data_IF_368038812987
#
_entry.id   IF_368038812987
#
_cell.length_a   1.000
_cell.length_b   1.000
_cell.length_c   1.000
_cell.angle_alpha   90.00
_cell.angle_beta   90.00
_cell.angle_gamma   90.00
#
_symmetry.space_group_name_H-M   'P 1'
#
loop_
_entity.id
_entity.type
_entity.pdbx_description
1 polymer ?
#
# COMPACT_ATOMS: atom_id res chain seq x y z
N UNK A 1 -23.93 0.43 7.45
CA UNK A 1 -22.92 0.88 6.01
C UNK A 1 -21.31 1.84 7.01
N UNK A 2 -21.25 1.46 8.64
CA UNK A 2 -20.21 2.62 9.19
C UNK A 2 -18.86 2.25 9.51
N UNK A 3 -18.50 0.71 9.03
CA UNK A 3 -17.40 0.03 9.55
C UNK A 3 -16.24 0.54 9.40
N UNK A 4 -16.31 1.22 7.52
CA UNK A 4 -14.98 1.31 7.09
C UNK A 4 -14.59 2.77 7.20
N UNK A 5 -15.32 3.79 8.00
CA UNK A 5 -14.71 5.24 8.49
C UNK A 5 -13.37 5.43 8.65
N UNK A 6 -12.87 4.63 9.45
CA UNK A 6 -11.46 4.77 10.02
C UNK A 6 -10.78 4.11 9.41
N UNK A 7 -10.85 3.46 8.40
CA UNK A 7 -9.75 2.60 7.42
C UNK A 7 -8.85 3.62 6.54
N UNK A 8 -7.64 2.69 6.98
CA UNK A 8 -6.54 3.38 5.90
C UNK A 8 -5.79 2.93 5.14
N UNK A 9 -6.85 3.70 3.46
CA UNK A 9 -6.36 2.95 2.02
C UNK A 9 -5.53 3.08 1.11
N UNK A 10 -4.59 1.95 1.08
CA UNK A 10 -3.32 1.97 0.10
C UNK A 10 -3.56 1.73 -1.47
N UNK A 11 -3.65 3.01 -2.28
CA UNK A 11 -3.65 2.75 -3.68
C UNK A 11 -2.47 2.86 -4.67
N UNK A 12 -2.02 1.70 -5.82
CA UNK A 12 -1.25 1.59 -5.87
C UNK A 12 -1.06 2.05 -7.29
N UNK A 13 -0.56 3.67 -7.56
CA UNK A 13 -1.30 3.76 -8.89
C UNK A 13 -0.02 3.84 -10.22
N UNK A 14 -0.39 3.95 -10.78
CA UNK A 14 0.54 4.35 -12.44
C UNK A 14 0.36 5.12 -12.91
N UNK A 15 -0.87 5.49 -13.41
CA UNK A 15 -1.68 6.16 -14.11
C UNK A 15 -2.74 6.66 -14.18
N UNK A 16 -3.10 8.09 -14.29
CA UNK A 16 -4.31 9.01 -13.14
C UNK A 16 -5.05 8.80 -14.57
N UNK A 17 -5.97 8.12 -14.59
CA UNK A 17 -7.07 8.74 -15.20
C UNK A 17 -8.18 9.37 -14.43
N UNK A 18 -9.33 10.08 -15.16
CA UNK A 18 -10.23 10.68 -14.50
C UNK A 18 -11.13 10.01 -13.72
N UNK A 19 -11.60 8.35 -14.31
CA UNK A 19 -12.33 7.53 -13.18
C UNK A 19 -11.53 7.06 -12.30
N UNK A 20 -10.23 7.17 -12.41
CA UNK A 20 -9.74 6.80 -11.24
C UNK A 20 -9.81 7.92 -9.88
N UNK A 21 -9.52 8.92 -10.53
CA UNK A 21 -9.42 10.35 -9.53
C UNK A 21 -10.89 10.37 -8.74
N UNK A 22 -11.84 10.57 -9.82
CA UNK A 22 -13.37 10.06 -8.91
C UNK A 22 -13.69 8.98 -8.18
N UNK A 23 -13.13 7.85 -8.26
CA UNK A 23 -13.11 6.53 -7.51
C UNK A 23 -12.01 6.96 -6.16
N UNK A 24 -11.24 7.51 -6.40
CA UNK A 24 -10.03 7.94 -4.91
C UNK A 24 -10.56 8.86 -4.07
N UNK A 25 -11.78 9.64 -4.52
CA UNK A 25 -12.01 10.63 -3.37
C UNK A 25 -13.54 9.92 -3.23
N UNK A 26 -14.00 8.57 -3.22
CA UNK A 26 -14.72 8.22 -2.47
C UNK A 26 -14.30 8.03 -1.34
N UNK A 27 -13.20 7.61 -0.95
CA UNK A 27 -12.29 6.93 -0.18
C UNK A 27 -11.65 7.96 0.58
N UNK A 28 -12.36 8.25 2.21
CA UNK A 28 -11.48 8.61 3.61
C UNK A 28 -10.35 7.91 3.70
N UNK A 29 -9.42 8.83 4.35
CA UNK A 29 -8.37 8.26 4.23
C UNK A 29 -7.31 7.33 3.23
N UNK A 30 -7.35 7.72 2.02
CA UNK A 30 -6.97 7.01 1.16
C UNK A 30 -5.11 7.46 1.29
N UNK A 31 -4.45 6.81 0.39
CA UNK A 31 -3.17 7.25 0.49
C UNK A 31 -2.82 6.71 -0.99
N UNK A 32 -1.92 7.42 -1.77
CA UNK A 32 -1.41 7.02 -3.01
C UNK A 32 0.32 6.52 -3.02
N UNK A 33 0.15 5.64 -3.48
CA UNK A 33 1.99 4.84 -3.61
C UNK A 33 2.05 4.69 -5.45
N UNK A 34 2.77 5.98 -5.59
CA UNK A 34 3.20 5.79 -7.22
C UNK A 34 4.12 4.59 -7.26
N UNK A 35 3.39 3.77 -8.14
CA UNK A 35 4.04 2.02 -8.29
C UNK A 35 4.47 2.00 -9.92
N UNK A 36 5.75 2.16 -10.25
CA UNK A 36 6.48 2.42 -11.25
C UNK A 36 7.67 1.58 -11.00
N UNK A 37 8.41 1.09 -12.63
CA UNK A 37 9.65 0.01 -12.04
C UNK A 37 10.89 0.97 -12.34
N UNK A 38 10.76 2.14 -12.82
CA UNK A 38 11.97 2.83 -12.91
C UNK A 38 11.47 4.98 -12.73
N UNK A 39 10.75 5.03 -11.78
CA UNK A 39 10.51 6.31 -11.24
C UNK A 39 11.41 7.22 -11.68
N UNK A 40 11.43 8.40 -12.35
CA UNK A 40 11.97 9.03 -12.97
C UNK A 40 11.37 10.79 -12.33
N UNK A 41 11.80 11.31 -11.97
CA UNK A 41 11.07 13.32 -11.56
C UNK A 41 10.48 13.91 -12.63
N UNK A 42 11.02 13.30 -14.28
CA UNK A 42 10.49 14.10 -15.60
C UNK A 42 9.32 13.07 -15.85
N UNK A 43 8.75 12.12 -15.18
CA UNK A 43 7.67 11.26 -15.55
C UNK A 43 6.27 11.85 -15.25
N UNK A 44 5.76 12.23 -16.13
CA UNK A 44 4.76 13.00 -16.65
C UNK A 44 3.57 12.45 -16.06
N UNK A 45 3.37 11.03 -15.75
CA UNK A 45 2.32 10.43 -14.49
C UNK A 45 2.60 10.63 -12.90
N UNK A 46 3.80 10.83 -12.33
CA UNK A 46 4.39 11.17 -11.11
C UNK A 46 4.24 12.46 -10.65
N UNK A 47 3.95 13.68 -12.14
CA UNK A 47 4.20 14.96 -11.82
C UNK A 47 2.74 14.97 -11.91
N UNK A 48 1.74 14.47 -12.48
CA UNK A 48 0.20 14.15 -12.86
C UNK A 48 -0.32 13.70 -11.05
N UNK A 49 0.17 13.09 -10.57
CA UNK A 49 0.04 12.16 -9.56
C UNK A 49 0.11 13.17 -8.18
N UNK A 50 1.32 13.76 -8.50
CA UNK A 50 1.99 14.49 -7.10
C UNK A 50 1.50 15.98 -7.10
N UNK A 51 0.95 16.42 -8.03
CA UNK A 51 -0.05 17.19 -8.16
C UNK A 51 -1.42 17.15 -8.04
N UNK A 52 -2.24 16.01 -8.41
CA UNK A 52 -3.52 15.79 -7.41
C UNK A 52 -3.30 15.02 -5.78
N UNK A 53 -2.41 14.76 -5.77
CA UNK A 53 -2.29 14.44 -4.31
C UNK A 53 -2.17 15.84 -3.23
N UNK A 54 -1.24 16.65 -4.05
CA UNK A 54 -1.20 18.06 -3.36
C UNK A 54 -2.58 18.79 -3.38
N UNK A 55 -3.35 18.91 -4.22
CA UNK A 55 -4.72 19.11 -4.67
C UNK A 55 -5.61 18.98 -3.48
N UNK A 56 -5.55 18.18 -2.89
CA UNK A 56 -6.64 16.93 -2.63
C UNK A 56 -6.14 16.72 -1.34
N UNK A 57 -5.14 17.26 -0.76
CA UNK A 57 -3.99 16.71 0.66
C UNK A 57 -4.26 15.40 0.78
N UNK A 58 -4.15 14.65 -0.37
CA UNK A 58 -3.72 12.80 -0.12
C UNK A 58 -2.27 13.05 0.06
N UNK A 59 -2.33 11.69 1.25
CA UNK A 59 -0.50 11.46 1.71
C UNK A 59 -0.04 10.77 0.33
N UNK A 60 1.29 11.40 0.13
CA UNK A 60 1.96 10.36 -1.22
C UNK A 60 2.91 9.72 -0.68
N UNK A 61 3.68 8.68 -1.26
CA UNK A 61 4.67 7.60 -1.22
C UNK A 61 5.09 7.06 -2.95
N UNK A 62 6.41 6.99 -2.48
CA UNK A 62 6.78 6.58 -3.80
C UNK A 62 7.43 5.56 -3.57
N UNK A 63 7.51 4.30 -4.80
CA UNK A 63 7.98 3.35 -4.49
C UNK A 63 9.29 3.12 -4.42
N UNK A 64 10.26 2.45 -3.32
CA UNK A 64 11.64 2.29 -3.10
C UNK A 64 12.90 3.25 -3.83
N UNK A 65 12.44 4.07 -4.21
CA UNK A 65 13.05 5.55 -4.20
C UNK A 65 12.97 7.21 -3.21
N UNK A 66 14.14 6.89 -2.20
CA UNK A 66 13.63 7.68 -1.22
C UNK A 66 14.33 9.22 -1.45
N UNK A 67 15.01 8.78 -2.46
CA UNK A 67 15.94 10.60 -2.69
C UNK A 67 14.82 11.28 -3.96
N UNK A 68 14.01 10.42 -4.71
CA UNK A 68 12.89 10.72 -5.31
C UNK A 68 11.71 11.15 -4.58
N UNK A 69 11.19 10.57 -3.27
CA UNK A 69 10.66 11.02 -2.45
C UNK A 69 10.67 12.35 -2.09
N UNK A 70 12.03 12.58 -1.12
CA UNK A 70 12.69 14.09 -0.74
C UNK A 70 12.41 14.99 -2.29
N UNK A 71 13.10 14.51 -3.24
CA UNK A 71 12.63 15.52 -4.43
C UNK A 71 11.20 16.25 -4.74
N UNK A 72 10.21 14.99 -4.41
CA UNK A 72 8.65 15.20 -4.72
C UNK A 72 8.33 15.61 -3.25
N UNK A 73 8.76 16.17 -2.26
CA UNK A 73 8.11 16.19 -1.45
C UNK A 73 6.66 15.04 -0.46
N UNK A 74 7.23 14.15 -1.27
CA UNK A 74 6.57 12.68 -1.02
C UNK A 74 5.93 12.83 0.70
N UNK A 75 5.21 12.20 1.29
CA UNK A 75 4.78 12.08 2.57
C UNK A 75 6.05 10.29 3.35
N UNK A 76 6.34 9.67 1.90
CA UNK A 76 7.09 8.65 2.52
C UNK A 76 7.44 7.73 1.24
N UNK A 77 8.46 6.77 1.38
CA UNK A 77 8.53 5.27 0.69
C UNK A 77 7.58 4.36 0.99
N UNK A 78 7.40 3.34 -0.38
CA UNK A 78 6.86 2.36 -0.20
C UNK A 78 8.15 1.37 -0.59
N UNK A 79 8.55 0.34 0.24
CA UNK A 79 9.36 -0.85 0.53
C UNK A 79 9.05 -2.11 -0.42
N UNK A 80 9.01 -2.54 -1.57
CA UNK A 80 8.89 -3.84 -2.16
C UNK A 80 9.13 -5.05 -1.17
N UNK A 81 8.73 -5.55 -0.94
CA UNK A 81 8.97 -7.55 -0.44
C UNK A 81 10.64 -7.79 -0.62
N UNK A 82 11.33 -7.36 -1.87
CA UNK A 82 12.41 -7.94 -2.42
C UNK A 82 13.48 -7.09 -2.06
N UNK A 83 13.24 -5.57 -1.64
CA UNK A 83 13.93 -4.70 -1.44
C UNK A 83 14.68 -4.68 -0.45
N UNK A 84 16.02 -4.83 0.18
CA UNK A 84 17.10 -4.87 0.38
C UNK A 84 17.86 -3.34 1.15
N UNK A 85 17.37 -2.14 0.33
CA UNK A 85 18.28 -1.28 0.69
C UNK A 85 17.83 -0.69 1.68
N UNK A 86 18.80 0.04 2.86
CA UNK A 86 18.67 0.65 4.30
C UNK A 86 18.88 2.61 3.95
N UNK A 87 19.34 2.43 2.47
CA UNK A 87 19.63 4.01 2.46
C UNK A 87 18.66 5.32 2.94
N UNK A 88 17.27 4.91 2.57
CA UNK A 88 16.29 5.33 3.39
C UNK A 88 16.17 6.03 4.66
N UNK A 89 17.02 5.08 5.41
CA UNK A 89 17.44 5.97 6.71
C UNK A 89 18.00 7.21 7.48
N UNK A 90 18.67 7.55 6.47
CA UNK A 90 19.28 8.69 6.27
C UNK A 90 18.10 9.89 6.19
N UNK A 91 16.96 9.62 5.87
CA UNK A 91 15.83 10.82 5.75
C UNK A 91 15.15 10.30 7.17
N UNK A 92 15.06 10.80 7.81
CA UNK A 92 14.10 10.33 9.25
C UNK A 92 12.34 11.09 9.28
N UNK A 93 12.57 12.19 8.30
CA UNK A 93 11.39 12.89 7.57
C UNK A 93 10.34 11.74 7.25
N UNK A 94 10.54 10.84 6.63
CA UNK A 94 9.99 9.95 5.29
C UNK A 94 8.90 8.96 6.58
N UNK A 95 7.65 8.63 5.76
CA UNK A 95 7.01 7.73 6.49
C UNK A 95 7.21 6.23 5.51
N UNK A 96 8.11 5.22 6.40
CA UNK A 96 8.37 3.98 6.01
C UNK A 96 6.79 3.06 5.21
N UNK A 97 6.80 2.58 4.60
CA UNK A 97 5.97 1.75 4.32
C UNK A 97 6.28 0.70 3.65
N UNK A 98 6.42 -0.68 4.12
CA UNK A 98 6.75 -1.48 3.91
C UNK A 98 5.81 -3.26 3.33
N UNK A 99 6.10 -4.18 2.42
CA UNK A 99 5.72 -4.98 1.96
C UNK A 99 6.41 -6.13 2.50
N UNK A 100 5.64 -7.58 2.76
CA UNK A 100 6.22 -8.68 3.17
C UNK A 100 5.22 -9.67 2.71
N UNK A 101 5.80 -11.52 2.31
CA UNK A 101 5.48 -12.32 1.82
C UNK A 101 5.71 -13.62 2.98
N UNK A 102 6.49 -13.27 3.93
CA UNK A 102 6.31 -14.33 4.88
C UNK A 102 7.42 -13.41 5.63
N UNK A 103 7.80 -14.10 6.97
CA UNK A 103 8.43 -13.71 8.31
C UNK A 103 9.90 -13.30 8.17
N UNK A 104 10.36 -14.03 6.77
CA UNK A 104 12.29 -13.50 6.80
C UNK A 104 11.68 -12.20 6.47
N UNK A 105 10.81 -11.38 5.54
CA UNK A 105 10.73 -10.57 4.56
C UNK A 105 9.65 -9.42 5.75
N UNK A 106 9.38 -10.37 6.55
CA UNK A 106 9.10 -9.36 7.91
C UNK A 106 10.13 -8.60 8.53
N UNK A 107 10.79 -9.62 8.84
CA UNK A 107 12.28 -9.02 9.84
C UNK A 107 13.35 -8.01 9.12
N UNK A 108 13.22 -8.18 7.83
CA UNK A 108 13.91 -7.27 6.86
C UNK A 108 13.03 -6.15 7.14
N UNK A 109 12.00 -6.21 6.71
CA UNK A 109 11.28 -4.69 7.11
C UNK A 109 11.23 -4.15 8.02
N UNK A 110 11.09 -4.61 9.30
CA UNK A 110 11.21 -4.30 10.96
C UNK A 110 12.71 -3.99 10.77
N UNK A 111 13.81 -4.37 10.06
CA UNK A 111 15.46 -3.61 10.18
C UNK A 111 15.25 -2.24 9.56
N UNK A 112 14.36 -2.45 8.13
CA UNK A 112 14.25 -1.35 7.39
C UNK A 112 13.64 0.10 8.52
N UNK A 113 13.15 -0.06 9.85
CA UNK A 113 12.13 0.98 10.01
C UNK A 113 11.27 0.93 9.57
N UNK A 114 10.21 -0.11 8.98
CA UNK A 114 9.30 0.58 8.58
C UNK A 114 8.17 0.38 9.70
N UNK A 115 6.88 1.98 9.22
CA UNK A 115 6.25 2.32 10.27
C UNK A 115 4.77 1.29 9.66
N UNK A 116 4.92 0.37 8.76
CA UNK A 116 3.86 0.12 8.33
C UNK A 116 4.12 -0.79 7.25
N UNK A 117 3.89 -2.53 7.56
CA UNK A 117 4.68 -3.50 6.73
C UNK A 117 2.74 -3.96 6.59
N UNK A 118 2.76 -4.23 5.15
CA UNK A 118 1.61 -5.08 4.07
C UNK A 118 1.69 -6.56 4.04
N UNK A 119 1.31 -7.19 4.42
CA UNK A 119 1.27 -8.33 4.03
C UNK A 119 0.54 -9.02 3.46
N UNK A 120 0.61 -10.02 2.42
CA UNK A 120 0.28 -9.89 0.96
C UNK A 120 0.31 -11.40 0.62
N UNK A 121 -0.24 -12.55 0.16
CA UNK A 121 -1.59 -11.87 -0.26
C UNK A 121 -2.32 -12.58 0.39
N UNK A 122 -3.57 -11.70 1.11
CA UNK A 122 -4.86 -12.09 1.84
C UNK A 122 -5.51 -12.61 1.21
N UNK A 123 -6.08 -12.81 0.00
CA UNK A 123 -6.75 -12.60 -0.30
C UNK A 123 -6.66 -13.41 -1.68
N UNK A 124 -7.47 -14.74 -2.35
CA UNK A 124 -6.78 -14.71 -3.81
C UNK A 124 -7.07 -13.46 -4.83
N UNK A 125 -5.59 -13.94 -5.61
CA UNK A 125 -5.48 -12.95 -6.91
C UNK A 125 -4.89 -13.93 -7.75
N UNK A 126 -5.56 -13.96 -8.98
CA UNK A 126 -5.06 -14.62 -10.17
C UNK A 126 -3.83 -14.39 -10.21
N UNK A 127 -2.88 -13.53 -9.88
CA UNK A 127 -1.60 -13.39 -9.61
C UNK A 127 -0.71 -14.57 -9.01
N UNK A 128 -1.57 -14.57 -7.73
CA UNK A 128 -1.13 -15.94 -6.64
C UNK A 128 -1.86 -17.25 -6.77
N UNK A 129 -1.55 -17.95 -6.95
CA UNK A 129 -2.11 -19.23 -6.93
C UNK A 129 -3.04 -19.66 -5.00
N UNK A 130 -4.22 -19.99 -5.42
CA UNK A 130 -5.40 -20.31 -3.87
C UNK A 130 -4.08 -21.08 -2.93
N UNK A 131 -3.13 -21.41 -2.99
CA UNK A 131 -2.27 -22.43 -1.82
C UNK A 131 -1.50 -21.10 -1.56
N UNK A 132 -1.11 -20.28 -1.72
CA UNK A 132 -0.47 -19.37 -1.54
C UNK A 132 -1.56 -17.78 -0.95
N UNK A 133 -2.32 -17.96 -0.92
CA UNK A 133 -3.18 -17.10 0.11
C UNK A 133 -3.50 -17.28 1.87
N UNK A 134 -3.08 -15.67 2.28
CA UNK A 134 -3.16 -16.34 3.87
C UNK A 134 -4.53 -16.57 4.18
N UNK A 135 -5.42 -15.62 3.86
CA UNK A 135 -6.82 -15.43 4.57
C UNK A 135 -6.88 -14.58 6.05
N UNK A 136 -7.95 -14.73 6.54
CA UNK A 136 -8.22 -13.68 7.54
C UNK A 136 -7.34 -14.71 8.75
N UNK A 137 -7.93 -15.38 8.93
CA UNK A 137 -7.05 -15.93 10.09
C UNK A 137 -5.57 -16.66 10.41
N UNK A 138 -4.88 -16.74 9.35
CA UNK A 138 -3.61 -16.95 9.43
C UNK A 138 -2.91 -14.98 9.51
N UNK A 139 -3.94 -14.52 8.77
CA UNK A 139 -3.31 -13.37 8.79
C UNK A 139 -3.06 -12.22 10.29
N UNK A 140 -4.49 -12.63 11.14
CA UNK A 140 -4.21 -12.23 12.44
C UNK A 140 -3.55 -12.71 13.47
N UNK A 141 -3.44 -14.77 13.16
CA UNK A 141 -2.60 -15.30 14.15
C UNK A 141 -1.00 -14.30 14.20
N UNK A 142 -1.05 -14.12 12.95
CA UNK A 142 0.69 -13.78 12.46
C UNK A 142 1.28 -12.35 12.71
N UNK A 143 0.19 -11.78 12.52
CA UNK A 143 0.61 -10.18 13.24
C UNK A 143 0.14 -9.76 14.27
N UNK A 144 -0.50 -10.82 14.76
CA UNK A 144 -0.77 -10.38 16.17
C UNK A 144 0.07 -10.20 17.15
N UNK A 145 1.77 -10.57 17.25
CA UNK A 145 3.14 -10.22 17.91
C UNK A 145 3.98 -9.41 17.05
N UNK A 146 3.13 -8.91 16.00
CA UNK A 146 4.38 -7.58 15.06
C UNK A 146 4.61 -6.46 16.38
N UNK A 147 6.03 -5.67 15.85
CA UNK A 147 6.34 -4.80 16.84
C UNK A 147 5.74 -3.56 15.98
N UNK A 148 5.16 -3.72 14.43
CA UNK A 148 4.66 -2.15 13.40
C UNK A 148 3.19 -2.54 13.23
N UNK A 149 2.86 -1.67 12.83
CA UNK A 149 1.53 -1.63 12.18
C UNK A 149 1.11 -2.71 11.44
N UNK A 150 0.43 -3.62 11.12
CA UNK A 150 0.06 -4.71 10.22
C UNK A 150 -0.74 -3.96 9.11
N UNK A 151 -0.53 -3.78 7.70
CA UNK A 151 -1.89 -3.86 6.79
C UNK A 151 -2.02 -5.24 5.82
N UNK A 152 -3.31 -5.07 5.31
CA UNK A 152 -3.49 -6.55 4.57
C UNK A 152 -2.96 -5.77 3.06
N UNK A 153 -3.16 -6.41 2.25
CA UNK A 153 -2.74 -6.59 1.07
C UNK A 153 -2.97 -7.78 -0.11
N UNK A 154 -3.12 -7.53 -1.13
CA UNK A 154 -3.66 -8.87 -2.35
C UNK A 154 -4.70 -9.18 -1.84
N UNK A 155 -5.78 -9.12 -3.44
CA UNK A 155 -6.82 -10.02 -3.73
C UNK A 155 -8.23 -9.07 -3.07
N UNK A 156 -8.07 -7.66 -2.62
CA UNK A 156 -9.48 -6.85 -1.78
C UNK A 156 -10.07 -6.48 -2.81
N UNK A 157 -11.14 -6.68 -3.10
CA UNK A 157 -12.32 -6.72 -4.17
C UNK A 157 -13.69 -6.01 -3.43
N UNK A 158 -14.54 -6.01 -4.14
CA UNK A 158 -15.62 -5.48 -3.60
C UNK A 158 -16.90 -7.08 -3.52
N UNK A 159 -16.64 -8.19 -3.83
CA UNK A 159 -17.17 -9.37 -3.00
C UNK A 159 -16.44 -9.77 -1.40
N UNK A 160 -15.41 -9.58 -1.25
CA UNK A 160 -14.50 -9.74 -0.18
C UNK A 160 -14.66 -8.27 0.84
N UNK A 161 -14.98 -7.17 0.30
CA UNK A 161 -14.90 -6.31 1.71
C UNK A 161 -15.37 -6.31 2.19
N UNK A 162 -16.26 -7.19 2.61
CA UNK A 162 -17.10 -7.15 4.10
C UNK A 162 -16.36 -8.13 5.28
N UNK A 163 -15.07 -8.98 4.33
CA UNK A 163 -14.20 -9.36 5.40
C UNK A 163 -13.20 -8.94 6.03
N UNK A 164 -12.92 -7.77 5.36
CA UNK A 164 -12.14 -6.70 6.14
C UNK A 164 -12.31 -6.21 7.61
N UNK A 165 -13.50 -6.31 7.78
CA UNK A 165 -13.86 -6.36 9.01
C UNK A 165 -13.61 -7.37 10.42
N UNK A 166 -12.87 -8.52 10.22
CA UNK A 166 -12.58 -9.79 10.34
C UNK A 166 -11.22 -9.85 10.56
N UNK A 167 -10.39 -9.10 9.75
CA UNK A 167 -8.66 -8.25 9.72
C UNK A 167 -8.69 -7.60 11.20
N UNK A 168 -7.51 -8.36 11.79
CA UNK A 168 -7.38 -7.16 12.97
C UNK A 168 -5.81 -6.44 12.54
N UNK A 169 -6.48 -5.40 11.23
CA UNK A 169 -5.78 -4.36 10.93
C UNK A 169 -7.41 -2.83 10.22
N UNK A 170 -6.32 -2.30 10.39
CA UNK A 170 -7.05 -0.74 9.89
C UNK A 170 -6.41 0.09 8.53
N UNK A 171 -5.57 -1.11 8.43
CA UNK A 171 -4.61 -0.25 6.92
C UNK A 171 -4.90 -1.53 5.71
N UNK A 172 -5.22 -1.18 4.64
CA UNK A 172 -5.85 -2.25 3.13
C UNK A 172 -5.06 -1.37 2.22
N UNK A 173 -3.82 -2.37 1.40
CA UNK A 173 -3.83 -2.02 0.02
C UNK A 173 -4.96 -2.25 -0.94
N UNK A 174 -5.16 -1.34 -1.48
CA UNK A 174 -6.02 -1.60 -2.85
C UNK A 174 -5.94 -1.16 -4.21
N UNK A 175 -6.60 -2.21 -5.14
CA UNK A 175 -6.33 -1.95 -6.88
C UNK A 175 -7.46 -1.80 -7.30
N UNK A 176 -8.09 -3.46 -7.10
CA UNK A 176 -9.44 -3.52 -7.70
C UNK A 176 -10.06 -2.74 -7.49
N UNK A 177 -10.46 -2.20 -6.07
CA UNK A 177 -11.53 -1.93 -6.01
C UNK A 177 -11.58 0.02 -6.23
N UNK A 178 -10.40 0.21 -6.46
CA UNK A 178 -10.28 1.69 -7.11
C UNK A 178 -10.39 1.71 -8.53
N UNK A 179 -10.27 0.77 -9.16
CA UNK A 179 -10.16 0.45 -10.80
C UNK A 179 -11.19 -0.21 -10.93
N UNK A 180 -12.20 -0.69 -10.33
CA UNK A 180 -13.56 -1.12 -10.50
C UNK A 180 -13.24 -2.65 -11.38
N UNK A 181 -11.84 -3.19 -11.26
CA UNK A 181 -11.14 -4.62 -11.78
C UNK A 181 -12.91 -5.49 -11.78
N UNK A 182 -13.31 -6.09 -12.28
CA UNK A 182 -14.03 -7.85 -11.98
C UNK A 182 -12.94 -7.89 -10.86
N UNK A 183 -13.64 -9.02 -9.68
CA UNK A 183 -12.86 -9.78 -9.08
C UNK A 183 -13.11 -11.17 -10.30
N UNK A 184 -12.02 -11.44 -10.51
CA UNK A 184 -11.61 -12.84 -11.52
C UNK A 184 -11.23 -13.89 -10.87
#
# INVERSE_FOLDING_TARGET
MNTLKNKNYYYFCKTLTESIKKNILKYPHINIIYYDNKPNISDENLQAISKFCKKYNIPFFIINNHLLATKMKANGVYLESINRNYKHLSNKKLIIVGSAHNQIEYFIKLRQKCNLIMFSPIFFNQKYSKYKTMGVVKFNLTTRFWKCKAGALGGINQKNLRNLRLINSDNYGVVSLIENKPAL
#
